data_IF_316482449907
#
_entry.id   IF_316482449907
#
_cell.length_a   1.000
_cell.length_b   1.000
_cell.length_c   1.000
_cell.angle_alpha   90.00
_cell.angle_beta   90.00
_cell.angle_gamma   90.00
#
_symmetry.space_group_name_H-M   'P 1'
#
loop_
_entity.id
_entity.type
_entity.pdbx_description
1 polymer ?
#
# COMPACT_ATOMS: atom_id res chain seq x y z
N UNK A 1 -1.45 37.19 -0.60
CA UNK A 1 -2.80 36.51 0.48
C UNK A 1 -1.76 35.87 1.82
N UNK A 2 -1.62 37.06 2.82
CA UNK A 2 -1.36 36.43 3.98
C UNK A 2 -2.18 35.79 4.56
N UNK A 3 -1.94 34.87 5.29
CA UNK A 3 -3.09 33.82 6.19
C UNK A 3 -2.10 34.41 7.87
N UNK A 4 -2.54 34.89 8.16
CA UNK A 4 -2.38 34.76 10.02
C UNK A 4 -3.12 34.06 10.83
N UNK A 5 -2.67 32.89 11.06
CA UNK A 5 -3.74 32.02 12.05
C UNK A 5 -2.89 32.21 13.00
N UNK A 6 -3.57 33.51 13.85
CA UNK A 6 -2.89 33.23 15.72
C UNK A 6 -3.67 32.02 16.02
N UNK A 7 -3.43 30.88 16.62
CA UNK A 7 -3.67 30.38 17.46
C UNK A 7 -3.06 30.23 18.73
N UNK A 8 -3.94 31.43 19.63
CA UNK A 8 -4.04 31.25 20.86
C UNK A 8 -4.82 31.02 21.44
N UNK A 9 -3.72 29.70 22.30
CA UNK A 9 -4.65 28.50 23.68
C UNK A 9 -5.06 29.64 24.89
N UNK A 10 -6.11 30.15 25.64
CA UNK A 10 -5.72 30.78 26.59
C UNK A 10 -6.09 29.54 27.65
N UNK A 11 -4.97 29.66 28.60
CA UNK A 11 -4.65 28.82 29.71
C UNK A 11 -5.65 29.37 30.69
N UNK A 12 -5.90 28.34 31.94
CA UNK A 12 -7.11 29.05 32.90
C UNK A 12 -6.38 29.79 34.24
N UNK A 13 -4.90 30.10 33.93
CA UNK A 13 -4.43 31.31 34.48
C UNK A 13 -4.45 32.76 33.83
N UNK A 14 -5.57 32.97 33.10
CA UNK A 14 -4.86 34.00 31.98
C UNK A 14 -3.86 34.51 31.57
N UNK A 15 -2.68 33.37 31.28
CA UNK A 15 -1.52 33.82 29.94
C UNK A 15 -1.39 33.43 29.11
N UNK A 16 -1.72 34.25 28.45
CA UNK A 16 -1.19 33.67 26.97
C UNK A 16 -0.61 32.99 26.00
N UNK A 17 -0.20 31.95 25.86
CA UNK A 17 0.74 31.48 25.18
C UNK A 17 0.99 31.43 23.53
N UNK A 18 1.49 32.40 23.05
CA UNK A 18 1.52 32.30 21.53
C UNK A 18 2.65 31.82 21.35
N UNK A 19 1.97 30.38 20.62
CA UNK A 19 3.09 29.55 19.58
C UNK A 19 3.47 30.42 18.44
N UNK A 20 4.95 30.71 18.15
CA UNK A 20 6.09 31.18 17.61
C UNK A 20 5.59 30.08 16.16
N UNK A 21 4.69 30.04 15.28
CA UNK A 21 4.68 29.43 13.92
C UNK A 21 6.06 29.42 13.14
N UNK A 22 6.70 28.65 13.44
CA UNK A 22 8.06 28.38 12.38
C UNK A 22 7.29 28.03 11.53
N UNK A 23 7.10 29.37 10.07
CA UNK A 23 6.74 28.69 9.05
C UNK A 23 7.25 27.48 7.97
N UNK A 24 6.95 26.58 8.64
CA UNK A 24 7.20 25.29 7.72
C UNK A 24 7.75 25.88 6.64
N UNK A 25 8.76 25.41 5.82
CA UNK A 25 8.63 25.44 4.51
C UNK A 25 8.30 24.08 3.33
N UNK A 26 7.48 24.53 2.65
CA UNK A 26 6.74 23.07 1.33
C UNK A 26 8.24 22.50 0.69
N UNK A 27 8.31 21.68 0.82
CA UNK A 27 9.06 21.05 -0.25
C UNK A 27 8.82 19.96 -1.19
N UNK A 28 9.76 20.47 -2.47
CA UNK A 28 9.33 19.84 -3.35
C UNK A 28 10.12 18.63 -3.74
N UNK A 29 9.25 17.98 -4.32
CA UNK A 29 9.64 16.49 -4.13
C UNK A 29 9.00 15.60 -5.45
N UNK A 30 10.25 14.42 -6.28
CA UNK A 30 10.19 14.23 -7.16
C UNK A 30 10.05 12.08 -6.87
N UNK A 31 8.60 11.92 -7.26
CA UNK A 31 8.21 10.37 -6.62
C UNK A 31 8.48 9.48 -7.83
N UNK A 32 9.69 8.75 -7.87
CA UNK A 32 10.08 7.64 -8.93
C UNK A 32 9.55 6.52 -8.38
N UNK A 33 8.86 6.07 -9.37
CA UNK A 33 8.50 4.52 -9.35
C UNK A 33 8.68 3.79 -10.05
N UNK A 34 9.04 2.55 -9.76
CA UNK A 34 9.49 1.66 -10.84
C UNK A 34 9.17 0.09 -10.28
N UNK A 35 8.45 -0.63 -11.81
CA UNK A 35 7.89 -1.69 -11.71
C UNK A 35 9.51 -2.64 -11.79
N UNK A 36 9.71 -3.59 -10.86
CA UNK A 36 10.59 -4.20 -11.27
C UNK A 36 9.92 -6.21 -11.15
N UNK A 37 10.42 -6.83 -12.40
CA UNK A 37 10.14 -8.24 -12.40
C UNK A 37 10.62 -9.14 -11.54
N UNK A 38 10.65 -10.74 -11.62
CA UNK A 38 11.19 -11.44 -10.28
C UNK A 38 12.56 -11.52 -10.67
N UNK A 39 13.63 -11.36 -11.95
CA UNK A 39 14.53 -11.09 -12.79
C UNK A 39 15.49 -9.89 -11.50
N UNK A 40 14.49 -8.96 -11.33
CA UNK A 40 15.21 -7.56 -10.96
C UNK A 40 15.33 -6.71 -12.05
N UNK A 41 14.49 -6.99 -13.72
CA UNK A 41 14.80 -6.09 -14.15
C UNK A 41 13.74 -5.11 -14.19
N UNK A 42 14.09 -3.73 -14.79
CA UNK A 42 12.72 -2.85 -14.17
C UNK A 42 12.17 -2.72 -15.71
N UNK A 43 11.05 -2.87 -15.47
CA UNK A 43 9.88 -3.28 -16.93
C UNK A 43 9.28 -1.92 -17.11
N UNK A 44 9.04 -1.44 -16.04
CA UNK A 44 8.20 0.08 -16.10
C UNK A 44 8.68 1.28 -15.55
N UNK A 45 8.50 2.70 -15.54
CA UNK A 45 8.56 3.37 -14.63
C UNK A 45 7.90 4.61 -14.90
N UNK A 46 7.92 5.05 -13.59
CA UNK A 46 6.69 6.40 -13.84
C UNK A 46 7.45 7.45 -12.67
N UNK A 47 7.65 9.02 -13.31
CA UNK A 47 7.61 9.74 -12.58
C UNK A 47 6.98 10.84 -12.25
N UNK A 48 6.34 11.43 -10.86
CA UNK A 48 5.83 12.76 -10.88
C UNK A 48 6.40 13.13 -9.66
N UNK A 49 5.74 14.64 -9.81
CA UNK A 49 6.42 16.01 -8.99
C UNK A 49 4.88 16.25 -8.10
N UNK A 50 5.21 16.59 -6.49
CA UNK A 50 4.33 17.31 -5.90
C UNK A 50 5.36 18.08 -5.11
N UNK A 51 4.40 19.40 -4.40
CA UNK A 51 4.82 20.11 -3.06
C UNK A 51 4.29 19.16 -1.86
N UNK A 52 4.55 19.19 -0.83
CA UNK A 52 4.68 18.01 0.41
C UNK A 52 4.46 19.34 1.12
N UNK A 53 3.50 19.52 1.92
CA UNK A 53 3.10 20.30 3.07
C UNK A 53 3.29 19.63 4.33
N UNK A 54 4.24 20.35 5.54
CA UNK A 54 4.00 19.15 6.60
C UNK A 54 2.64 19.15 7.50
N UNK A 55 2.78 18.00 8.23
CA UNK A 55 1.13 17.88 8.39
C UNK A 55 0.13 17.76 8.16
N UNK A 56 0.10 17.66 6.51
CA UNK A 56 -0.90 17.05 5.65
C UNK A 56 -0.50 16.02 4.44
N UNK A 57 -1.16 14.71 4.56
CA UNK A 57 -1.30 14.07 3.47
C UNK A 57 -0.93 14.38 1.94
N UNK A 58 -0.07 13.70 1.32
CA UNK A 58 -0.19 14.49 -0.22
C UNK A 58 -1.08 12.81 -0.91
N UNK A 59 -1.28 12.78 -1.97
CA UNK A 59 -1.55 11.84 -2.58
C UNK A 59 -1.17 11.95 -3.84
N UNK A 60 -0.26 11.32 -4.79
CA UNK A 60 0.23 11.01 -5.93
C UNK A 60 -0.30 9.99 -6.70
N UNK A 61 -0.85 9.87 -7.72
CA UNK A 61 -1.51 8.79 -8.58
C UNK A 61 -0.56 9.26 -9.80
N UNK A 62 0.43 7.76 -10.33
CA UNK A 62 0.64 7.39 -11.46
C UNK A 62 0.71 6.20 -12.21
N UNK A 63 0.77 6.19 -13.19
CA UNK A 63 0.38 5.21 -14.42
C UNK A 63 1.42 4.47 -15.06
N UNK A 64 2.14 3.50 -15.02
CA UNK A 64 2.66 2.44 -15.53
C UNK A 64 2.60 1.97 -16.93
N UNK A 65 2.69 1.88 -18.24
CA UNK A 65 2.04 0.58 -18.99
C UNK A 65 3.31 -0.09 -19.04
N UNK A 66 2.43 -1.26 -18.81
CA UNK A 66 3.59 -2.38 -19.48
C UNK A 66 2.76 -3.24 -20.66
N UNK A 67 3.29 -4.13 -21.27
CA UNK A 67 3.71 -4.59 -22.37
C UNK A 67 3.63 -6.21 -22.03
N UNK A 68 2.56 -6.74 -22.24
CA UNK A 68 2.56 -8.41 -21.97
C UNK A 68 2.81 -9.01 -21.14
N UNK A 69 1.87 -8.58 -19.41
CA UNK A 69 2.81 -8.29 -18.44
C UNK A 69 2.16 -10.20 -17.84
N UNK A 70 3.42 -10.86 -17.28
CA UNK A 70 3.15 -11.49 -16.58
C UNK A 70 2.07 -11.95 -15.41
N UNK A 71 0.73 -12.24 -15.41
CA UNK A 71 -0.55 -12.16 -14.89
C UNK A 71 -0.37 -13.19 -13.47
N UNK A 72 -0.85 -12.61 -12.55
CA UNK A 72 -0.83 -13.44 -11.55
C UNK A 72 -1.86 -14.05 -11.20
N UNK A 73 -1.96 -15.48 -10.97
CA UNK A 73 -2.86 -16.31 -10.80
C UNK A 73 -2.76 -17.18 -9.73
N UNK A 74 -4.10 -17.95 -9.31
CA UNK A 74 -3.82 -18.85 -8.34
C UNK A 74 -2.85 -19.87 -8.17
N UNK A 75 -2.62 -20.38 -9.39
CA UNK A 75 -1.78 -21.46 -9.79
C UNK A 75 -0.52 -21.24 -10.07
N UNK A 76 0.04 -19.85 -10.68
CA UNK A 76 1.28 -18.80 -11.11
C UNK A 76 0.95 -17.86 -10.30
N UNK A 77 1.11 -17.34 -8.97
CA UNK A 77 1.19 -16.39 -8.23
C UNK A 77 2.68 -15.32 -8.94
N UNK A 78 2.50 -14.92 -9.97
CA UNK A 78 3.53 -13.92 -10.28
C UNK A 78 3.81 -13.03 -9.68
N UNK A 79 4.67 -12.64 -8.83
CA UNK A 79 4.56 -11.47 -8.41
C UNK A 79 5.94 -10.34 -8.90
N UNK A 80 5.75 -9.08 -9.09
CA UNK A 80 6.49 -8.20 -9.63
C UNK A 80 6.85 -7.33 -7.61
N UNK A 81 7.81 -6.20 -7.83
CA UNK A 81 8.03 -4.70 -6.87
C UNK A 81 7.99 -3.57 -7.38
N UNK A 82 7.32 -3.07 -6.85
CA UNK A 82 7.17 -1.51 -7.06
C UNK A 82 8.29 -0.97 -5.90
N UNK A 83 9.35 -0.49 -6.77
CA UNK A 83 10.25 0.55 -6.20
C UNK A 83 9.66 1.77 -6.04
N UNK A 84 9.20 2.56 -5.30
CA UNK A 84 8.71 3.69 -4.57
C UNK A 84 10.06 4.91 -3.94
N UNK A 85 10.72 5.50 -4.60
CA UNK A 85 11.80 6.76 -4.75
C UNK A 85 11.74 8.11 -4.37
N UNK A 86 11.50 8.27 -2.97
CA UNK A 86 11.14 10.07 -2.82
C UNK A 86 12.47 10.42 -2.71
N UNK A 87 12.25 11.78 -3.83
CA UNK A 87 13.86 12.56 -4.25
C UNK A 87 13.28 13.96 -3.73
N UNK A 88 13.88 14.56 -3.01
CA UNK A 88 14.16 15.99 -3.27
C UNK A 88 14.54 16.64 -4.15
N UNK A 89 13.80 17.34 -4.82
CA UNK A 89 13.20 18.00 -6.43
C UNK A 89 14.85 18.95 -6.60
N UNK A 90 15.08 19.37 -5.48
CA UNK A 90 16.25 20.51 -5.77
C UNK A 90 17.99 19.94 -5.13
N UNK A 91 17.98 18.89 -4.31
CA UNK A 91 18.79 18.18 -4.09
C UNK A 91 19.41 16.69 -4.77
N UNK A 92 18.25 16.84 -5.65
CA UNK A 92 18.47 14.87 -5.76
C UNK A 92 18.17 14.02 -4.58
N UNK A 93 18.61 14.54 -3.39
CA UNK A 93 18.80 13.05 -2.58
C UNK A 93 17.76 12.27 -2.24
N UNK A 94 17.46 11.29 -1.90
CA UNK A 94 16.72 9.98 -1.65
C UNK A 94 16.39 10.57 0.29
N UNK A 95 15.15 10.77 -0.38
CA UNK A 95 14.13 11.11 1.44
C UNK A 95 13.98 9.62 1.84
N UNK A 96 12.93 8.92 0.75
CA UNK A 96 12.86 8.10 0.98
C UNK A 96 12.44 6.92 0.43
N UNK A 97 12.34 5.24 0.42
CA UNK A 97 12.54 4.36 -0.86
C UNK A 97 11.74 3.35 0.06
N UNK A 98 10.33 2.61 -0.87
CA UNK A 98 9.85 2.16 0.04
C UNK A 98 9.70 0.65 -1.48
N UNK A 99 9.59 0.04 -1.24
CA UNK A 99 9.48 -1.56 -1.67
C UNK A 99 8.01 -2.30 -1.52
N UNK A 100 6.60 -2.11 -2.59
CA UNK A 100 5.57 -2.96 -2.06
C UNK A 100 5.41 -4.39 -3.38
N UNK A 101 5.22 -5.82 -2.83
CA UNK A 101 4.93 -6.71 -3.68
C UNK A 101 3.99 -6.72 -4.12
N UNK A 102 3.86 -6.70 -5.52
CA UNK A 102 2.45 -6.40 -6.31
C UNK A 102 2.24 -7.56 -7.30
N UNK A 103 0.97 -8.28 -7.41
CA UNK A 103 0.13 -9.30 -8.32
C UNK A 103 -0.27 -8.24 -9.69
N UNK A 104 0.12 -8.23 -10.80
CA UNK A 104 -0.74 -7.69 -12.11
C UNK A 104 -1.71 -8.77 -12.44
N UNK A 105 -3.40 -8.47 -12.01
CA UNK A 105 -3.89 -8.92 -12.55
C UNK A 105 -5.64 -8.41 -12.91
N UNK A 106 -6.45 -9.01 -12.90
CA UNK A 106 -7.50 -8.10 -13.52
C UNK A 106 -9.14 -9.06 -12.69
N UNK A 107 -9.98 -8.31 -12.02
CA UNK A 107 -11.15 -9.22 -11.42
C UNK A 107 -12.24 -8.49 -11.36
N UNK A 108 -13.10 -9.05 -11.65
CA UNK A 108 -14.78 -8.28 -11.51
C UNK A 108 -15.06 -9.68 -10.95
N UNK A 109 -16.64 -9.47 -10.48
CA UNK A 109 -17.52 -9.87 -9.97
C UNK A 109 -18.80 -9.56 -10.92
N UNK A 110 -19.32 -10.65 -11.24
CA UNK A 110 -20.76 -11.20 -12.36
C UNK A 110 -22.15 -11.49 -11.85
N UNK A 111 -22.76 -10.98 -11.67
CA UNK A 111 -24.28 -11.91 -10.68
C UNK A 111 -24.74 -13.39 -11.38
N UNK A 112 -24.13 -13.82 -12.80
CA UNK A 112 -24.25 -14.75 -13.53
C UNK A 112 -23.14 -16.02 -12.76
N UNK A 113 -22.24 -15.13 -13.03
CA UNK A 113 -20.92 -16.32 -13.21
C UNK A 113 -20.09 -16.02 -12.20
N UNK A 114 -20.54 -15.16 -11.01
CA UNK A 114 -19.70 -15.26 -10.01
C UNK A 114 -18.05 -14.81 -9.74
N UNK A 115 -17.06 -14.61 -9.24
CA UNK A 115 -16.22 -14.12 -9.65
C UNK A 115 -15.17 -14.55 -10.85
N UNK A 116 -14.57 -13.40 -11.33
CA UNK A 116 -13.77 -13.70 -12.54
C UNK A 116 -12.08 -13.17 -12.61
N UNK A 117 -11.37 -13.94 -12.65
CA UNK A 117 -9.82 -13.16 -12.54
C UNK A 117 -9.63 -13.73 -13.50
N UNK A 118 -8.57 -12.66 -14.54
CA UNK A 118 -7.93 -12.54 -15.72
C UNK A 118 -8.80 -13.31 -17.05
N UNK A 119 -10.22 -12.54 -16.71
CA UNK A 119 -11.19 -13.12 -17.71
C UNK A 119 -11.70 -14.35 -17.72
N UNK A 120 -11.21 -15.22 -16.58
CA UNK A 120 -11.60 -17.12 -16.44
C UNK A 120 -12.38 -16.86 -15.22
N UNK A 121 -13.50 -17.94 -15.43
CA UNK A 121 -14.59 -17.64 -14.35
C UNK A 121 -14.11 -18.31 -12.83
N UNK A 122 -13.82 -18.15 -11.63
CA UNK A 122 -12.86 -19.15 -10.69
C UNK A 122 -13.97 -18.72 -9.45
N UNK A 123 -14.45 -20.26 -9.28
CA UNK A 123 -14.98 -20.67 -8.31
C UNK A 123 -14.16 -20.61 -6.83
N UNK A 124 -14.95 -20.01 -5.92
CA UNK A 124 -13.95 -19.38 -4.76
C UNK A 124 -14.63 -20.88 -3.51
N UNK A 125 -13.21 -21.84 -2.82
CA UNK A 125 -13.05 -22.54 -1.90
C UNK A 125 -12.49 -21.58 -1.15
N UNK A 126 -13.23 -21.26 0.14
CA UNK A 126 -12.38 -20.40 1.02
C UNK A 126 -13.19 -20.79 2.73
N UNK A 127 -12.01 -19.95 3.26
CA UNK A 127 -12.68 -19.98 4.64
C UNK A 127 -12.64 -18.53 5.19
N UNK A 128 -13.34 -18.94 6.50
CA UNK A 128 -13.00 -17.36 7.72
C UNK A 128 -12.24 -17.32 8.46
N UNK A 129 -11.05 -16.49 8.41
CA UNK A 129 -9.94 -16.54 9.26
C UNK A 129 -10.14 -15.03 10.33
N UNK A 130 -10.22 -15.54 11.95
CA UNK A 130 -10.06 -14.33 12.50
C UNK A 130 -8.74 -14.35 12.79
N UNK A 131 -8.56 -12.92 13.68
CA UNK A 131 -7.19 -13.09 14.26
C UNK A 131 -6.84 -13.97 15.38
N UNK A 132 -6.83 -15.16 15.75
CA UNK A 132 -6.81 -15.69 16.79
C UNK A 132 -6.07 -17.04 16.79
N UNK A 133 -5.07 -17.26 17.50
CA UNK A 133 -3.97 -18.37 16.91
C UNK A 133 -3.91 -19.49 18.03
N UNK A 134 -5.04 -19.27 18.50
CA UNK A 134 -5.03 -20.25 19.89
C UNK A 134 -4.19 -20.24 21.01
N UNK A 135 -3.11 -20.65 21.48
CA UNK A 135 -2.00 -20.52 22.11
C UNK A 135 -1.61 -19.17 22.29
N UNK A 136 -1.33 -18.72 21.22
CA UNK A 136 -0.86 -17.43 20.25
C UNK A 136 -1.94 -16.18 20.97
N UNK A 137 -3.13 -16.26 21.12
CA UNK A 137 -4.42 -15.52 21.04
C UNK A 137 -4.36 -14.48 20.17
N UNK A 138 -4.04 -13.24 20.07
CA UNK A 138 -4.03 -12.37 19.47
C UNK A 138 -3.05 -11.81 18.80
N UNK A 139 -1.75 -12.05 19.19
CA UNK A 139 -0.70 -11.80 18.91
C UNK A 139 -0.04 -12.69 18.05
N UNK A 140 -0.55 -12.26 16.78
CA UNK A 140 -0.37 -12.98 15.00
C UNK A 140 0.86 -12.61 14.47
N UNK A 141 2.02 -13.83 14.33
CA UNK A 141 3.13 -13.22 13.91
C UNK A 141 3.32 -13.81 12.40
N UNK A 142 4.23 -13.26 11.54
CA UNK A 142 3.82 -13.80 10.39
C UNK A 142 4.25 -15.29 9.76
N UNK A 143 4.57 -15.81 10.05
CA UNK A 143 5.05 -17.09 10.14
C UNK A 143 3.53 -18.40 10.60
N UNK A 144 3.21 -17.82 11.75
CA UNK A 144 2.26 -18.54 12.53
C UNK A 144 0.97 -18.49 11.08
N UNK A 145 0.92 -17.00 10.59
CA UNK A 145 -0.12 -16.76 9.34
C UNK A 145 0.29 -17.88 8.29
N UNK A 146 1.37 -17.83 7.90
CA UNK A 146 1.63 -18.47 6.85
C UNK A 146 1.61 -20.05 6.67
N UNK A 147 1.41 -20.43 8.00
CA UNK A 147 1.61 -21.78 8.25
C UNK A 147 -0.04 -22.21 7.97
N UNK A 148 -1.06 -21.38 8.80
CA UNK A 148 -2.18 -21.89 8.34
C UNK A 148 -2.74 -21.06 7.11
N UNK A 149 -2.28 -21.13 6.17
CA UNK A 149 -2.56 -21.05 4.73
C UNK A 149 -1.57 -21.97 4.26
N UNK A 150 -0.87 -22.37 4.69
CA UNK A 150 0.11 -23.28 3.85
C UNK A 150 -1.32 -24.62 4.11
N UNK A 151 -1.50 -25.06 5.39
CA UNK A 151 -2.76 -25.85 5.61
C UNK A 151 -3.73 -26.02 4.97
N UNK A 152 -3.93 -24.28 4.77
CA UNK A 152 -6.01 -23.99 4.04
C UNK A 152 -5.53 -24.39 2.72
N UNK A 153 -4.24 -24.09 1.75
CA UNK A 153 -4.06 -24.25 0.53
C UNK A 153 -3.65 -26.24 0.56
N UNK A 154 -3.23 -26.69 1.17
CA UNK A 154 -3.24 -28.33 1.20
C UNK A 154 -4.62 -28.53 1.52
N UNK A 155 -5.63 -27.88 1.75
CA UNK A 155 -7.14 -28.49 1.71
C UNK A 155 -7.66 -28.12 1.03
N UNK A 156 -7.15 -27.08 -0.11
CA UNK A 156 -7.68 -27.03 -1.59
C UNK A 156 -8.38 -25.53 -1.43
N UNK A 157 -8.64 -24.92 -0.36
CA UNK A 157 -8.36 -23.19 -0.64
C UNK A 157 -8.02 -22.72 -1.47
N UNK A 158 -8.91 -21.46 -2.12
CA UNK A 158 -8.03 -20.41 -2.97
C UNK A 158 -8.83 -19.09 -2.48
N UNK A 159 -9.07 -19.46 -1.30
CA UNK A 159 -9.83 -17.65 -1.27
C UNK A 159 -9.44 -17.94 0.57
N UNK A 160 -9.62 -16.40 1.12
CA UNK A 160 -9.81 -16.34 2.74
C UNK A 160 -10.46 -15.14 2.85
N UNK A 161 -11.60 -14.75 3.63
CA UNK A 161 -12.20 -14.00 4.01
C UNK A 161 -11.42 -13.71 5.48
N UNK A 162 -10.94 -12.64 5.56
CA UNK A 162 -10.30 -11.63 7.04
C UNK A 162 -11.69 -11.49 7.60
N UNK A 163 -12.47 -11.92 8.42
CA UNK A 163 -13.47 -11.77 9.16
C UNK A 163 -13.67 -10.78 10.13
N UNK A 164 -13.87 -9.47 10.51
CA UNK A 164 -14.17 -8.53 11.27
C UNK A 164 -12.86 -7.76 11.84
N UNK A 165 -11.87 -8.13 11.98
CA UNK A 165 -10.36 -7.33 12.72
C UNK A 165 -9.40 -8.66 11.64
N UNK A 166 -8.86 -8.08 10.56
CA UNK A 166 -7.88 -8.31 10.08
C UNK A 166 -6.28 -8.40 11.18
N UNK A 167 -5.11 -9.86 10.62
CA UNK A 167 -4.36 -9.88 11.99
C UNK A 167 -3.34 -8.95 11.34
#
# INVERSE_FOLDING_TARGET
VEMQTEDSVQQADGTCVVFDSEIIPLIDVVLQSRLVDADGHVVGEAVSEAQLMPVAPAEMEQEIELKNPNLWSIDAPYMYKVESILKNKETGEVLDRYYTPTGIRTFRFDAQKGFILNGEQVKINGVCMHHDLGCLGAAVNTRAIERQLEILKEMGCNGIRCSHNPP
#
